data_IF_308265002956
#
_entry.id   IF_308265002956
#
_cell.length_a   1.000
_cell.length_b   1.000
_cell.length_c   1.000
_cell.angle_alpha   90.00
_cell.angle_beta   90.00
_cell.angle_gamma   90.00
#
_symmetry.space_group_name_H-M   'P 1'
#
loop_
_entity.id
_entity.type
_entity.pdbx_description
1 polymer ?
#
# COMPACT_ATOMS: atom_id res chain seq x y z
N UNK A 1 21.95 -90.64 -36.39
CA UNK A 1 20.87 -89.40 -36.52
C UNK A 1 20.26 -89.11 -36.02
N UNK A 2 20.76 -87.68 -35.39
CA UNK A 2 20.16 -87.10 -34.26
C UNK A 2 19.89 -85.59 -35.12
N UNK A 3 18.34 -85.28 -34.49
CA UNK A 3 17.81 -84.39 -35.16
C UNK A 3 17.47 -83.15 -33.74
N UNK A 4 18.31 -81.95 -33.40
CA UNK A 4 18.51 -80.63 -33.03
C UNK A 4 17.41 -79.88 -33.44
N UNK A 5 16.22 -79.69 -32.12
CA UNK A 5 15.18 -79.01 -32.57
C UNK A 5 15.69 -77.53 -32.23
N UNK A 6 15.52 -76.94 -32.69
CA UNK A 6 15.70 -75.48 -32.49
C UNK A 6 14.79 -74.76 -31.89
N UNK A 7 14.17 -74.25 -30.15
CA UNK A 7 13.14 -73.60 -30.07
C UNK A 7 13.64 -71.95 -30.15
N UNK A 8 12.65 -71.39 -30.94
CA UNK A 8 12.60 -70.01 -31.01
C UNK A 8 12.23 -69.49 -29.57
N UNK A 9 12.55 -68.84 -29.09
CA UNK A 9 11.83 -67.78 -28.21
C UNK A 9 11.73 -66.21 -28.18
N UNK A 10 10.05 -66.36 -28.38
CA UNK A 10 9.08 -65.11 -28.72
C UNK A 10 9.18 -63.74 -27.82
N UNK A 11 10.18 -63.00 -27.98
CA UNK A 11 10.62 -61.85 -26.68
C UNK A 11 9.17 -60.99 -27.07
N UNK A 12 7.83 -60.97 -25.95
CA UNK A 12 6.96 -59.50 -26.14
C UNK A 12 7.95 -58.35 -25.56
N UNK A 13 8.07 -57.48 -25.79
CA UNK A 13 8.20 -56.09 -25.48
C UNK A 13 6.84 -55.16 -25.06
N UNK A 14 6.70 -55.22 -23.87
CA UNK A 14 6.03 -54.49 -23.34
C UNK A 14 6.13 -52.92 -23.45
N UNK A 15 5.83 -52.25 -24.13
CA UNK A 15 6.23 -50.78 -24.13
C UNK A 15 5.09 -50.25 -22.63
N UNK A 16 5.27 -49.70 -22.03
CA UNK A 16 4.79 -48.82 -20.64
C UNK A 16 4.67 -47.13 -21.36
N UNK A 17 3.46 -47.05 -21.92
CA UNK A 17 2.60 -45.94 -22.16
C UNK A 17 2.79 -44.70 -20.91
N UNK A 18 4.16 -43.91 -20.36
CA UNK A 18 4.14 -43.16 -19.35
C UNK A 18 2.59 -42.32 -19.65
N UNK A 19 1.66 -41.84 -18.84
CA UNK A 19 1.24 -40.48 -18.94
C UNK A 19 2.05 -39.53 -18.03
N UNK A 20 2.24 -38.70 -18.79
CA UNK A 20 3.08 -37.45 -18.09
C UNK A 20 1.89 -36.68 -17.64
N UNK A 21 1.45 -36.80 -16.41
CA UNK A 21 0.49 -35.78 -15.55
C UNK A 21 1.57 -34.20 -15.58
N UNK A 22 0.77 -33.54 -16.44
CA UNK A 22 1.29 -32.44 -16.62
C UNK A 22 0.23 -31.44 -15.29
N UNK A 23 1.17 -31.64 -14.00
CA UNK A 23 0.78 -30.78 -12.83
C UNK A 23 0.27 -29.84 -13.79
N UNK A 24 -0.77 -28.66 -13.80
CA UNK A 24 -1.51 -27.77 -13.67
C UNK A 24 -1.07 -26.77 -12.80
N UNK A 25 0.08 -26.18 -12.35
CA UNK A 25 0.64 -25.17 -11.29
C UNK A 25 -0.69 -24.31 -11.41
N UNK A 26 -1.95 -24.39 -10.64
CA UNK A 26 -2.77 -23.07 -10.64
C UNK A 26 -2.06 -22.58 -9.56
N UNK A 27 -1.44 -21.28 -10.24
CA UNK A 27 -1.40 -19.79 -9.34
C UNK A 27 -2.37 -19.65 -8.89
N UNK A 28 -2.58 -19.70 -7.41
CA UNK A 28 -3.24 -19.14 -7.05
C UNK A 28 -2.96 -17.33 -6.39
N UNK A 29 -3.74 -16.83 -7.57
CA UNK A 29 -3.34 -15.35 -7.61
C UNK A 29 -4.68 -15.18 -6.94
N UNK A 30 -4.20 -15.19 -5.57
CA UNK A 30 -5.15 -13.81 -4.49
C UNK A 30 -4.59 -12.96 -4.76
N UNK A 31 -5.62 -11.83 -5.70
CA UNK A 31 -5.30 -11.04 -5.97
C UNK A 31 -5.08 -9.79 -5.10
N UNK A 32 -4.19 -9.40 -4.92
CA UNK A 32 -3.40 -8.36 -3.71
C UNK A 32 -4.87 -7.51 -3.07
N UNK A 33 -4.83 -7.59 -2.31
CA UNK A 33 -5.82 -6.15 -1.54
C UNK A 33 -5.46 -4.89 -1.59
N UNK A 34 -6.39 -4.28 -2.43
CA UNK A 34 -5.94 -2.46 -2.86
C UNK A 34 -6.74 -1.78 -2.57
N UNK A 35 -6.35 -0.50 -2.23
CA UNK A 35 -7.39 0.55 -1.93
C UNK A 35 -6.98 2.08 -3.27
N UNK A 36 -7.74 2.93 -2.88
CA UNK A 36 -7.28 4.20 -3.50
C UNK A 36 -8.07 5.25 -3.28
N UNK A 37 -7.63 6.56 -3.15
CA UNK A 37 -8.03 7.84 -2.72
C UNK A 37 -7.27 9.07 -4.31
N UNK A 38 -8.62 9.63 -4.50
CA UNK A 38 -8.70 11.24 -4.66
C UNK A 38 -8.63 12.16 -4.20
N UNK A 39 -7.16 12.71 -4.65
CA UNK A 39 -6.80 13.86 -3.65
C UNK A 39 -7.38 14.96 -3.97
N UNK A 40 -8.85 15.99 -3.31
CA UNK A 40 -9.07 17.46 -3.88
C UNK A 40 -8.45 18.17 -2.98
N UNK A 41 -8.12 19.63 -3.61
CA UNK A 41 -8.15 20.65 -2.32
C UNK A 41 -8.99 20.93 -1.79
N UNK A 42 -9.77 22.14 -0.74
CA UNK A 42 -10.67 22.55 -0.55
C UNK A 42 -12.05 23.10 -1.68
N UNK A 43 -11.39 23.51 -2.52
CA UNK A 43 -12.40 24.17 -3.50
C UNK A 43 -12.52 23.10 -4.26
N UNK A 44 -11.90 21.71 -4.16
CA UNK A 44 -12.79 20.26 -4.91
C UNK A 44 -11.54 20.15 -6.06
N UNK A 45 -10.80 20.64 -6.63
CA UNK A 45 -9.59 20.77 -7.51
C UNK A 45 -9.51 19.59 -7.31
N UNK A 46 -8.77 18.61 -8.60
CA UNK A 46 -7.60 17.49 -7.79
C UNK A 46 -6.97 17.95 -7.87
N UNK A 47 -5.91 17.20 -6.60
CA UNK A 47 -4.87 17.30 -6.32
C UNK A 47 -3.89 16.12 -7.12
N UNK A 48 -4.36 15.52 -7.39
CA UNK A 48 -3.91 14.10 -7.62
C UNK A 48 -4.57 12.65 -7.17
N UNK A 49 -3.35 11.53 -7.13
CA UNK A 49 -4.29 10.35 -6.30
C UNK A 49 -3.38 9.59 -5.75
N UNK A 50 -3.63 9.03 -4.60
CA UNK A 50 -2.88 7.88 -3.82
C UNK A 50 -3.09 6.71 -4.25
N UNK A 51 -2.49 5.08 -4.31
CA UNK A 51 -2.81 3.58 -4.39
C UNK A 51 -2.27 3.04 -3.41
N UNK A 52 -2.80 2.15 -3.19
CA UNK A 52 -2.38 1.18 -2.06
C UNK A 52 -2.46 -0.06 -2.46
N UNK A 53 -1.69 -0.82 -2.05
CA UNK A 53 -1.80 -2.54 -2.49
C UNK A 53 -0.61 -3.15 -1.23
N UNK A 54 -1.61 -3.93 -0.84
CA UNK A 54 -0.69 -5.12 0.11
C UNK A 54 0.12 -6.07 -0.13
N UNK A 55 0.98 -6.14 0.05
CA UNK A 55 2.10 -7.41 -0.38
C UNK A 55 2.78 -7.78 1.02
N UNK A 56 3.63 -8.56 1.04
CA UNK A 56 3.83 -9.34 2.02
C UNK A 56 4.82 -8.85 3.06
N UNK A 57 5.59 -7.82 2.45
CA UNK A 57 6.40 -7.11 3.54
C UNK A 57 5.94 -6.28 4.00
N UNK A 58 4.57 -5.55 3.75
CA UNK A 58 3.47 -4.30 3.91
C UNK A 58 2.58 -3.55 3.20
N UNK A 59 1.92 -2.59 3.68
CA UNK A 59 1.20 -1.84 2.50
C UNK A 59 2.02 -0.99 1.85
N UNK A 60 2.06 -1.18 0.82
CA UNK A 60 2.47 -0.50 -0.91
C UNK A 60 2.00 0.88 -0.58
N UNK A 61 2.82 2.25 -0.84
CA UNK A 61 1.90 3.53 -0.67
C UNK A 61 2.77 3.82 -2.17
N UNK A 62 1.76 4.78 -3.04
CA UNK A 62 2.15 5.46 -4.00
C UNK A 62 1.38 6.90 -4.06
N UNK A 63 1.90 7.90 -4.09
CA UNK A 63 1.19 9.02 -4.19
C UNK A 63 1.40 9.66 -5.37
N UNK A 64 0.68 10.20 -6.56
CA UNK A 64 0.87 11.02 -7.27
C UNK A 64 -0.15 12.07 -7.00
N UNK A 65 1.15 13.85 -6.93
CA UNK A 65 0.32 14.89 -6.39
C UNK A 65 1.12 15.86 -7.88
N UNK A 66 0.17 17.08 -7.75
CA UNK A 66 -0.18 18.13 -8.44
C UNK A 66 -0.43 19.23 -7.92
N UNK A 67 -0.12 20.30 -8.44
CA UNK A 67 -0.64 21.77 -8.28
C UNK A 67 -0.19 21.98 -6.52
N UNK A 68 0.87 21.76 -5.79
CA UNK A 68 1.84 22.12 -4.76
C UNK A 68 2.45 23.52 -5.05
N UNK A 69 2.50 24.01 -4.03
CA UNK A 69 3.67 24.99 -4.08
C UNK A 69 5.02 24.13 -4.26
N UNK A 70 5.65 24.53 -4.73
CA UNK A 70 7.25 24.09 -4.81
C UNK A 70 7.92 23.78 -3.21
N UNK A 71 8.49 22.54 -3.08
CA UNK A 71 9.33 22.31 -1.92
C UNK A 71 8.17 20.89 -0.88
N UNK A 72 8.80 20.56 0.25
CA UNK A 72 8.85 19.90 1.10
C UNK A 72 7.12 20.06 1.33
N UNK A 73 6.16 18.43 1.50
CA UNK A 73 5.24 18.44 1.72
C UNK A 73 4.92 17.23 2.88
N UNK A 74 4.42 17.11 3.77
CA UNK A 74 4.21 16.02 4.93
C UNK A 74 2.83 15.72 3.97
N UNK A 75 3.02 14.16 4.41
CA UNK A 75 2.12 13.41 3.76
C UNK A 75 1.55 12.22 4.93
N UNK A 76 0.47 12.12 5.33
CA UNK A 76 0.00 11.47 6.02
C UNK A 76 -1.01 10.69 6.13
N UNK A 77 -1.10 9.49 6.36
CA UNK A 77 -2.60 8.57 6.95
C UNK A 77 -3.26 9.09 8.42
N UNK A 78 -4.23 9.39 7.80
CA UNK A 78 -5.56 10.10 8.92
C UNK A 78 -6.68 8.96 9.67
N UNK A 79 -6.75 8.68 10.50
CA UNK A 79 -7.59 7.18 11.16
C UNK A 79 -8.98 7.81 10.76
N UNK A 80 -9.50 8.53 10.03
CA UNK A 80 -10.61 8.93 9.76
C UNK A 80 -11.35 8.86 8.16
N UNK A 81 -11.75 8.44 7.68
CA UNK A 81 -12.30 8.24 6.55
C UNK A 81 -13.15 9.83 5.98
N UNK A 82 -12.78 10.89 5.68
CA UNK A 82 -13.84 12.16 5.87
C UNK A 82 -12.94 13.15 5.58
N UNK A 83 -13.22 13.86 4.32
CA UNK A 83 -12.12 14.75 4.05
C UNK A 83 -13.54 16.00 3.95
N UNK A 84 -13.72 16.60 4.96
CA UNK A 84 -14.70 17.32 4.85
C UNK A 84 -14.01 19.31 4.71
N UNK A 85 -14.00 19.82 3.65
CA UNK A 85 -13.46 21.42 3.15
C UNK A 85 -14.36 22.28 4.04
N UNK A 86 -13.31 23.27 4.75
CA UNK A 86 -11.94 23.55 4.11
C UNK A 86 -10.48 22.99 4.47
N UNK A 87 -10.78 22.94 5.66
CA UNK A 87 -9.59 22.32 6.85
C UNK A 87 -9.28 21.39 6.52
N UNK A 88 -10.18 19.99 6.44
CA UNK A 88 -9.97 18.88 6.52
C UNK A 88 -9.62 18.19 7.75
N UNK A 89 -9.99 18.90 8.60
CA UNK A 89 -10.02 18.32 10.34
C UNK A 89 -10.89 16.91 10.63
N UNK A 90 -12.02 17.08 9.87
CA UNK A 90 -12.67 15.78 9.76
C UNK A 90 -12.27 14.27 9.71
N UNK A 91 -10.79 14.35 8.72
CA UNK A 91 -10.08 13.29 8.97
C UNK A 91 -9.37 13.04 9.70
N UNK A 92 -9.74 14.03 11.29
CA UNK A 92 -8.92 13.34 12.58
C UNK A 92 -7.51 13.43 12.37
N UNK A 93 -7.15 12.80 13.77
CA UNK A 93 -5.23 12.45 13.98
C UNK A 93 -4.93 11.72 13.04
N UNK A 94 -3.52 11.61 12.90
CA UNK A 94 -2.76 10.54 12.20
C UNK A 94 -3.02 9.15 12.23
N UNK A 95 -3.18 8.18 11.62
CA UNK A 95 -3.52 6.87 11.87
C UNK A 95 -2.52 5.94 12.79
N UNK A 96 -3.24 6.25 13.62
CA UNK A 96 -2.35 5.59 15.00
C UNK A 96 -2.82 4.48 15.97
N UNK A 97 -2.67 3.71 15.41
CA UNK A 97 -3.41 2.37 16.30
C UNK A 97 -2.56 1.89 17.10
N UNK A 98 -1.07 2.05 17.30
CA UNK A 98 0.06 2.09 18.27
C UNK A 98 -0.05 2.97 19.29
N UNK A 99 -1.17 4.15 19.00
CA UNK A 99 -0.92 4.53 20.87
C UNK A 99 0.54 5.14 20.91
N UNK A 100 1.07 5.65 20.08
CA UNK A 100 2.65 6.40 19.83
C UNK A 100 2.55 7.88 19.56
N UNK A 101 3.86 8.84 19.75
CA UNK A 101 3.59 10.26 19.99
C UNK A 101 4.26 10.09 18.05
N UNK A 102 3.95 11.56 17.54
CA UNK A 102 4.53 11.49 16.18
C UNK A 102 6.03 11.47 15.99
N UNK A 103 6.69 10.88 14.77
CA UNK A 103 7.81 11.24 13.96
C UNK A 103 8.65 10.18 14.68
N UNK A 104 9.34 9.71 13.36
CA UNK A 104 10.51 8.86 13.54
C UNK A 104 11.57 9.31 14.22
N UNK A 105 12.05 10.56 14.45
CA UNK A 105 12.93 10.86 15.17
C UNK A 105 12.37 11.14 16.37
N UNK A 106 11.46 10.65 16.95
CA UNK A 106 11.53 11.06 18.54
C UNK A 106 11.39 9.58 18.99
N UNK A 107 11.93 9.35 20.25
CA UNK A 107 12.16 8.07 20.76
C UNK A 107 10.75 7.31 21.50
N UNK A 108 9.91 8.53 21.64
CA UNK A 108 8.34 7.74 21.94
C UNK A 108 7.15 7.45 20.65
N UNK A 109 8.32 8.09 19.32
CA UNK A 109 7.40 7.87 17.98
C UNK A 109 7.85 6.49 17.08
N UNK A 110 6.74 6.27 16.15
CA UNK A 110 6.29 6.71 15.21
C UNK A 110 4.74 6.32 15.11
N UNK A 111 3.92 7.44 14.90
CA UNK A 111 2.26 6.81 14.20
C UNK A 111 2.78 5.64 13.14
N UNK A 112 1.54 4.94 12.94
CA UNK A 112 1.89 4.38 11.42
C UNK A 112 1.17 4.80 10.08
N UNK A 113 0.92 6.09 10.58
CA UNK A 113 0.23 7.13 9.71
C UNK A 113 1.15 8.00 9.01
N UNK A 114 2.58 8.24 9.66
CA UNK A 114 3.67 9.05 9.71
C UNK A 114 4.58 8.34 8.58
N UNK A 115 4.61 9.41 6.91
CA UNK A 115 5.25 8.93 6.30
C UNK A 115 6.67 9.92 5.41
N UNK A 116 7.70 9.35 4.57
CA UNK A 116 8.58 10.65 4.74
C UNK A 116 7.87 11.54 4.17
N UNK A 117 8.49 12.87 3.96
CA UNK A 117 8.16 14.17 3.40
C UNK A 117 8.18 13.66 1.71
N UNK A 118 7.14 14.41 1.06
CA UNK A 118 7.42 14.28 -0.41
C UNK A 118 8.02 16.08 -1.27
N UNK A 119 8.55 15.60 -2.02
CA UNK A 119 9.16 16.54 -2.74
C UNK A 119 8.27 17.41 -4.07
N UNK A 120 7.79 18.43 -3.90
CA UNK A 120 6.96 18.81 -4.84
C UNK A 120 8.16 19.74 -5.78
N UNK A 121 8.24 19.80 -7.15
CA UNK A 121 9.08 20.48 -8.27
C UNK A 121 8.35 21.79 -8.30
N UNK A 122 9.01 22.01 -9.09
CA UNK A 122 9.21 23.56 -9.55
C UNK A 122 7.60 23.89 -10.40
N UNK A 123 7.47 22.79 -11.10
CA UNK A 123 5.86 22.95 -11.59
C UNK A 123 4.83 22.57 -10.69
N UNK A 124 4.68 22.42 -9.42
CA UNK A 124 3.90 22.08 -8.43
C UNK A 124 3.93 20.12 -8.30
N UNK A 125 4.44 19.50 -9.18
CA UNK A 125 4.26 17.77 -8.91
C UNK A 125 5.47 17.41 -7.89
N UNK A 126 4.84 16.43 -7.43
CA UNK A 126 5.14 15.76 -6.33
C UNK A 126 5.03 14.09 -6.65
N UNK A 127 5.80 13.04 -6.74
CA UNK A 127 5.61 11.99 -6.32
C UNK A 127 6.40 11.15 -5.12
N UNK A 128 5.34 10.32 -4.10
CA UNK A 128 6.59 9.54 -3.58
C UNK A 128 6.13 8.00 -4.21
N UNK A 129 7.02 7.19 -2.72
CA UNK A 129 6.39 5.68 -2.78
C UNK A 129 6.96 5.42 -1.09
N UNK A 130 6.24 4.40 -0.65
CA UNK A 130 6.80 4.14 0.67
C UNK A 130 6.12 2.51 1.01
N UNK A 131 6.43 1.96 1.83
CA UNK A 131 6.21 0.68 2.35
C UNK A 131 6.12 0.95 3.94
N UNK A 132 4.54 0.86 4.60
CA UNK A 132 4.24 0.93 6.20
C UNK A 132 4.47 -1.07 6.19
N UNK A 133 5.51 -0.87 7.11
CA UNK A 133 5.62 -2.16 7.54
C UNK A 133 4.22 -2.89 8.47
N UNK A 134 3.97 -4.28 7.98
CA UNK A 134 3.02 -4.71 9.02
C UNK A 134 1.27 -4.11 8.79
N UNK A 135 1.46 -2.69 7.92
CA UNK A 135 0.10 -2.86 7.71
C UNK A 135 -0.87 -3.80 6.90
N UNK A 136 -2.21 -3.21 7.29
CA UNK A 136 -3.14 -3.80 6.05
C UNK A 136 -3.85 -3.20 6.14
N UNK A 137 -5.00 -3.19 4.89
CA UNK A 137 -6.35 -2.47 4.09
C UNK A 137 -6.92 -2.83 5.73
N UNK A 138 -7.97 -4.46 5.25
CA UNK A 138 -8.86 -4.52 6.03
C UNK A 138 -8.79 -5.26 6.65
N UNK A 139 -7.32 -6.18 7.21
CA UNK A 139 -7.37 -7.53 7.92
C UNK A 139 -5.93 -7.19 9.08
N UNK A 140 -5.82 -7.97 9.72
CA UNK A 140 -5.22 -8.19 11.10
C UNK A 140 -5.32 -7.16 12.34
N UNK A 141 -4.77 -7.41 13.27
CA UNK A 141 -4.91 -6.34 14.83
C UNK A 141 -5.13 -5.17 14.53
N UNK A 142 -4.56 -4.25 13.75
CA UNK A 142 -4.08 -2.76 13.43
C UNK A 142 -4.84 -2.51 12.01
N UNK A 143 -6.33 -2.97 11.65
CA UNK A 143 -6.85 -2.40 10.00
C UNK A 143 -6.20 -1.37 9.63
N UNK A 144 -6.13 -0.72 8.55
CA UNK A 144 -6.34 0.71 8.64
C UNK A 144 -7.19 1.16 7.73
N UNK A 145 -8.13 0.27 7.16
CA UNK A 145 -9.85 0.52 7.01
C UNK A 145 -10.56 -0.04 7.76
N UNK A 146 -10.48 0.44 9.13
CA UNK A 146 -11.41 0.02 10.08
C UNK A 146 -12.99 0.54 10.00
N UNK A 147 -13.84 0.81 11.01
CA UNK A 147 -15.45 1.47 10.80
C UNK A 147 -15.03 2.92 10.81
N UNK A 148 -14.03 3.53 11.37
CA UNK A 148 -13.91 4.76 10.68
C UNK A 148 -12.86 5.16 9.54
N UNK A 149 -12.94 4.14 9.06
CA UNK A 149 -11.92 4.14 7.52
C UNK A 149 -10.62 5.44 8.00
N UNK A 150 -9.94 5.77 6.77
CA UNK A 150 -8.85 6.13 6.55
C UNK A 150 -8.98 7.37 5.54
N UNK A 151 -8.36 8.51 5.84
CA UNK A 151 -7.62 9.59 4.70
C UNK A 151 -6.52 9.89 4.65
N UNK A 152 -5.98 10.26 3.70
CA UNK A 152 -4.80 10.25 3.10
C UNK A 152 -4.85 11.99 3.14
N UNK A 153 -3.40 12.45 3.77
CA UNK A 153 -3.56 14.32 3.59
C UNK A 153 -2.40 14.59 3.22
N UNK A 154 -2.00 15.57 2.33
CA UNK A 154 -1.10 16.83 1.91
C UNK A 154 -1.21 17.87 2.63
N UNK A 155 -0.06 18.16 3.66
CA UNK A 155 0.46 19.45 4.30
C UNK A 155 0.81 20.35 3.65
N UNK A 156 0.83 21.84 4.03
CA UNK A 156 1.40 23.28 3.40
C UNK A 156 2.89 22.97 3.89
N UNK A 157 3.33 22.09 4.63
CA UNK A 157 4.28 22.43 5.31
C UNK A 157 5.63 20.90 5.28
N UNK A 158 6.56 20.80 5.44
CA UNK A 158 7.08 19.45 6.04
C UNK A 158 7.05 19.33 7.20
N UNK A 159 7.42 17.83 7.15
CA UNK A 159 7.05 17.18 8.73
C UNK A 159 8.47 17.73 9.29
N UNK A 160 8.56 17.96 10.38
CA UNK A 160 9.91 18.03 11.20
C UNK A 160 10.20 16.92 11.68
N UNK A 161 9.56 15.56 11.24
CA UNK A 161 9.22 14.19 12.46
C UNK A 161 9.79 13.65 13.75
N UNK A 162 9.56 14.65 14.50
CA UNK A 162 9.25 14.82 15.87
C UNK A 162 8.77 15.06 16.83
N UNK A 163 8.25 16.42 16.03
CA UNK A 163 7.04 17.26 17.31
C UNK A 163 5.59 16.77 17.32
N UNK A 164 5.37 16.42 18.36
CA UNK A 164 3.75 15.90 18.23
C UNK A 164 2.83 17.00 18.63
N UNK A 165 1.55 16.89 17.61
CA UNK A 165 1.20 15.63 17.21
C UNK A 165 1.27 15.32 15.51
N UNK A 166 1.76 16.39 15.01
CA UNK A 166 1.42 16.50 13.49
C UNK A 166 2.95 16.79 12.62
N UNK A 167 4.41 17.15 13.52
CA UNK A 167 5.08 17.28 13.28
C UNK A 167 5.61 18.77 12.24
N UNK A 168 4.96 19.76 12.96
CA UNK A 168 4.40 20.96 12.46
C UNK A 168 4.25 21.26 11.13
N UNK A 169 3.56 20.46 10.41
CA UNK A 169 3.65 20.17 8.92
C UNK A 169 2.57 21.44 8.46
N UNK A 170 2.21 22.51 9.10
CA UNK A 170 1.04 23.23 9.13
C UNK A 170 -0.42 23.04 8.17
N UNK A 171 -1.26 23.74 7.68
CA UNK A 171 -2.04 23.26 7.00
C UNK A 171 -2.68 21.80 6.51
N UNK A 172 -3.56 21.70 6.38
CA UNK A 172 -3.78 20.29 5.68
C UNK A 172 -4.33 20.92 3.81
N UNK A 173 -3.66 20.72 2.54
CA UNK A 173 -3.88 20.97 1.38
C UNK A 173 -4.59 20.53 0.37
N UNK A 174 -4.51 18.98 1.17
CA UNK A 174 -5.19 17.89 0.01
C UNK A 174 -5.59 16.87 0.65
N UNK A 175 -6.94 16.39 0.42
CA UNK A 175 -7.38 15.06 1.56
C UNK A 175 -7.99 14.10 0.60
N UNK A 176 -7.82 13.00 0.88
CA UNK A 176 -8.72 11.88 0.43
C UNK A 176 -9.17 10.91 0.86
N UNK A 177 -10.10 10.37 0.72
CA UNK A 177 -10.77 9.17 2.01
C UNK A 177 -10.27 7.72 0.65
N UNK A 178 -9.80 7.20 1.54
CA UNK A 178 -8.85 6.07 1.36
C UNK A 178 -10.55 4.74 1.26
N UNK A 179 -10.81 4.29 -0.43
CA UNK A 179 -11.37 3.15 -0.45
C UNK A 179 -11.00 1.91 -0.85
N UNK A 180 -11.09 1.09 -0.36
CA UNK A 180 -10.78 -0.80 -0.89
C UNK A 180 -11.11 -0.95 -1.93
N UNK A 181 -11.06 -1.83 -3.11
CA UNK A 181 -11.60 -2.11 -4.20
C UNK A 181 -12.04 -3.68 -3.89
#
# INVERSE_FOLDING_TARGET
MRHSILAVTLSVSAMLTGCATTQDESVDGTASASAAAVLLAADGSSRGEAKMTEAPDGLHIMVDARRLTPGMHAVHIHGTGSCTPPDFTSAGGHWNPGNRQHGKDNPAGMHMGDMPNMIAGADGSGQMEYVIPTARLNNGAMPMLDADGAAIVIHAQADDNKSDPAGNAGGRVACGVISGG
#
